data_IF_610554488875
#
_entry.id   IF_610554488875
#
_cell.length_a   1.000
_cell.length_b   1.000
_cell.length_c   1.000
_cell.angle_alpha   90.00
_cell.angle_beta   90.00
_cell.angle_gamma   90.00
#
_symmetry.space_group_name_H-M   'P 1'
#
loop_
_entity.id
_entity.type
_entity.pdbx_description
1 polymer ?
#
# COMPACT_ATOMS: atom_id res chain seq x y z
N UNK A 1 20.59 30.65 36.80
CA UNK A 1 19.89 31.81 37.60
C UNK A 1 18.13 31.36 37.14
N UNK A 2 17.14 30.99 38.19
CA UNK A 2 15.75 30.89 37.39
C UNK A 2 15.46 32.43 37.63
N UNK A 3 15.02 32.64 37.36
CA UNK A 3 13.89 34.01 37.18
C UNK A 3 12.44 33.60 37.17
N UNK A 4 12.07 33.87 38.09
CA UNK A 4 10.44 33.58 38.53
C UNK A 4 9.79 34.84 37.61
N UNK A 5 8.74 33.70 36.79
CA UNK A 5 8.00 34.97 36.41
C UNK A 5 6.48 34.31 36.78
N UNK A 6 5.57 35.72 36.79
CA UNK A 6 4.60 35.24 38.05
C UNK A 6 3.34 34.42 37.58
N UNK A 7 2.18 33.70 38.53
CA UNK A 7 1.19 32.82 38.05
C UNK A 7 0.44 34.43 37.46
N UNK A 8 -0.08 34.41 35.55
CA UNK A 8 -1.20 35.20 35.16
C UNK A 8 -1.61 33.69 34.81
N UNK A 9 -3.69 33.41 35.32
CA UNK A 9 -4.37 32.71 35.16
C UNK A 9 -5.17 33.15 33.85
N UNK A 10 -5.13 31.77 32.75
CA UNK A 10 -6.03 31.74 31.63
C UNK A 10 -4.93 31.91 30.51
N UNK A 11 -4.19 31.24 30.24
CA UNK A 11 -4.12 30.47 28.72
C UNK A 11 -4.66 29.12 28.28
N UNK A 12 -6.17 29.14 28.70
CA UNK A 12 -6.72 28.18 28.32
C UNK A 12 -7.09 28.86 26.88
N UNK A 13 -6.31 28.94 26.06
CA UNK A 13 -6.78 28.03 24.43
C UNK A 13 -5.99 27.89 24.14
N UNK A 14 -5.51 26.13 24.35
CA UNK A 14 -4.86 25.58 23.63
C UNK A 14 -5.43 24.96 21.94
N UNK A 15 -4.77 25.42 21.22
CA UNK A 15 -5.46 26.05 19.73
C UNK A 15 -4.83 24.21 19.34
N UNK A 16 -5.12 23.29 20.15
CA UNK A 16 -5.10 21.85 19.59
C UNK A 16 -6.03 21.49 18.98
N UNK A 17 -6.44 22.15 17.55
CA UNK A 17 -7.47 21.93 16.86
C UNK A 17 -5.96 21.30 15.70
N UNK A 18 -5.38 20.85 16.28
CA UNK A 18 -4.47 19.66 15.36
C UNK A 18 -5.91 18.38 15.58
N UNK A 19 -7.08 18.55 15.36
CA UNK A 19 -7.77 17.35 14.45
C UNK A 19 -6.65 15.93 14.13
N UNK A 20 -5.91 15.19 14.58
CA UNK A 20 -5.42 14.30 14.09
C UNK A 20 -6.31 13.11 13.28
N UNK A 21 -7.28 13.80 12.73
CA UNK A 21 -8.40 12.82 12.15
C UNK A 21 -8.33 12.77 11.24
N UNK A 22 -7.42 13.54 9.87
CA UNK A 22 -6.98 13.46 8.64
C UNK A 22 -6.14 11.95 9.10
N UNK A 23 -7.18 10.78 8.78
CA UNK A 23 -6.68 8.86 8.42
C UNK A 23 -6.11 9.87 6.82
N UNK A 24 -5.13 10.06 6.78
CA UNK A 24 -4.53 10.51 5.13
C UNK A 24 -4.02 9.00 4.47
N UNK A 25 -5.22 8.82 3.89
CA UNK A 25 -4.85 7.97 2.78
C UNK A 25 -3.87 8.59 2.07
N UNK A 26 -2.42 7.70 2.17
CA UNK A 26 -1.37 7.92 1.25
C UNK A 26 -1.58 6.78 0.08
N UNK A 27 -0.81 7.79 -1.23
CA UNK A 27 -1.12 7.20 -2.45
C UNK A 27 -1.09 5.46 -2.79
N UNK A 28 -0.33 4.82 -1.24
CA UNK A 28 0.12 3.74 -1.92
C UNK A 28 -0.57 2.92 -1.03
N UNK A 29 -1.55 3.00 -0.08
CA UNK A 29 -2.33 2.28 0.88
C UNK A 29 -3.28 1.35 0.06
N UNK A 30 -3.74 1.77 -1.00
CA UNK A 30 -4.74 1.26 -2.06
C UNK A 30 -3.67 0.53 -3.18
N UNK A 31 -2.80 -0.23 -3.22
CA UNK A 31 -1.83 -0.52 -3.90
C UNK A 31 -1.88 -1.90 -3.08
N UNK A 32 -1.84 -2.78 -3.92
CA UNK A 32 -1.42 -4.26 -3.13
C UNK A 32 -0.13 -4.74 -3.62
N UNK A 33 0.74 -5.15 -2.86
CA UNK A 33 2.37 -5.22 -3.10
C UNK A 33 2.68 -6.44 -3.67
N UNK A 34 1.98 -7.18 -3.51
CA UNK A 34 2.12 -8.78 -4.44
C UNK A 34 1.79 -8.14 -6.30
N UNK A 35 0.40 -8.02 -6.11
CA UNK A 35 -0.34 -7.65 -7.14
C UNK A 35 0.91 -6.45 -7.92
N UNK A 36 1.35 -5.32 -7.67
CA UNK A 36 2.54 -4.63 -8.07
C UNK A 36 4.06 -4.67 -8.77
N UNK A 37 4.20 -5.70 -7.47
CA UNK A 37 5.59 -6.48 -7.78
C UNK A 37 5.41 -7.40 -9.00
N UNK A 38 4.40 -8.26 -9.28
CA UNK A 38 4.19 -9.11 -10.67
C UNK A 38 4.05 -8.24 -11.80
N UNK A 39 3.54 -7.23 -11.66
CA UNK A 39 3.03 -6.67 -12.67
C UNK A 39 4.52 -5.77 -13.19
N UNK A 40 5.05 -5.14 -12.04
CA UNK A 40 6.15 -4.46 -12.52
C UNK A 40 7.57 -5.49 -13.11
N UNK A 41 7.47 -7.09 -12.90
CA UNK A 41 7.97 -8.17 -13.59
C UNK A 41 7.84 -8.71 -14.80
N UNK A 42 6.45 -8.58 -15.32
CA UNK A 42 5.92 -8.76 -16.33
C UNK A 42 6.17 -7.20 -17.20
N UNK A 43 5.77 -5.95 -16.70
CA UNK A 43 6.12 -5.20 -17.33
C UNK A 43 7.96 -5.06 -17.68
N UNK A 44 8.75 -5.45 -16.83
CA UNK A 44 10.20 -5.64 -17.65
C UNK A 44 10.35 -6.57 -18.65
N UNK A 45 9.50 -7.56 -18.38
CA UNK A 45 9.63 -8.65 -19.36
C UNK A 45 8.95 -8.43 -20.86
N UNK A 46 8.35 -7.53 -20.46
CA UNK A 46 7.48 -7.36 -22.24
C UNK A 46 8.43 -6.16 -22.66
N UNK A 47 9.11 -5.13 -21.90
CA UNK A 47 9.57 -3.93 -22.42
C UNK A 47 11.11 -4.45 -23.05
N UNK A 48 11.54 -5.11 -21.75
CA UNK A 48 12.98 -5.49 -22.06
C UNK A 48 13.00 -6.81 -21.75
N UNK A 49 13.10 -7.74 -22.45
CA UNK A 49 12.80 -9.22 -22.59
C UNK A 49 14.36 -10.10 -22.17
N UNK A 50 15.55 -8.95 -22.52
CA UNK A 50 16.53 -9.90 -22.69
C UNK A 50 17.38 -9.21 -21.28
N UNK A 51 16.92 -8.37 -20.81
CA UNK A 51 17.19 -8.05 -19.39
C UNK A 51 16.71 -8.95 -18.01
N UNK A 52 15.07 -8.92 -18.44
CA UNK A 52 14.33 -9.89 -18.01
C UNK A 52 14.70 -11.71 -17.55
N UNK A 53 15.79 -12.10 -19.14
CA UNK A 53 15.88 -13.34 -18.87
C UNK A 53 17.23 -13.47 -18.23
N UNK A 54 18.38 -12.46 -18.17
CA UNK A 54 19.31 -12.22 -17.60
C UNK A 54 19.27 -12.40 -16.15
N UNK A 55 17.95 -11.17 -15.36
CA UNK A 55 18.07 -11.34 -14.11
C UNK A 55 17.68 -12.51 -13.61
N UNK A 56 16.59 -13.41 -14.11
CA UNK A 56 15.87 -14.49 -13.80
C UNK A 56 17.09 -15.51 -13.63
N UNK A 57 17.47 -15.50 -14.85
CA UNK A 57 18.90 -16.95 -14.95
C UNK A 57 20.16 -16.62 -13.65
N UNK A 58 20.30 -15.45 -13.18
CA UNK A 58 20.98 -15.19 -11.81
C UNK A 58 20.44 -15.79 -10.69
N UNK A 59 19.05 -15.71 -10.56
CA UNK A 59 18.25 -16.51 -9.21
C UNK A 59 18.46 -18.08 -9.17
N UNK A 60 19.10 -18.41 -8.27
CA UNK A 60 18.80 -20.03 -7.76
C UNK A 60 17.65 -20.72 -7.53
N UNK A 61 17.39 -22.04 -7.56
CA UNK A 61 16.42 -22.42 -7.52
C UNK A 61 15.51 -22.16 -6.64
N UNK A 62 15.64 -21.56 -4.85
CA UNK A 62 15.08 -21.18 -4.31
C UNK A 62 14.27 -19.96 -4.07
N UNK A 63 15.19 -18.38 -5.15
CA UNK A 63 14.38 -17.46 -5.39
C UNK A 63 14.08 -17.74 -6.68
N UNK A 64 14.49 -18.82 -7.85
CA UNK A 64 12.98 -19.20 -8.54
C UNK A 64 11.45 -19.85 -8.12
N UNK A 65 11.55 -20.04 -7.14
CA UNK A 65 10.85 -21.17 -6.53
C UNK A 65 9.56 -19.98 -5.64
N UNK A 66 10.75 -18.82 -5.24
CA UNK A 66 9.96 -17.73 -4.65
C UNK A 66 9.31 -16.49 -5.20
N UNK A 67 9.34 -16.50 -6.09
CA UNK A 67 9.60 -15.82 -7.37
C UNK A 67 7.94 -16.29 -8.21
N UNK A 68 8.05 -17.89 -8.42
CA UNK A 68 6.68 -18.46 -8.90
C UNK A 68 5.45 -18.77 -7.90
N UNK A 69 5.91 -18.49 -6.52
CA UNK A 69 5.01 -18.48 -5.04
C UNK A 69 4.55 -17.26 -4.92
N UNK A 70 5.28 -15.99 -5.11
CA UNK A 70 4.81 -15.12 -5.36
C UNK A 70 3.61 -14.53 -7.05
N UNK A 71 4.02 -14.89 -7.52
CA UNK A 71 3.14 -15.20 -8.78
C UNK A 71 1.60 -15.56 -8.51
N UNK A 72 1.60 -16.74 -8.03
CA UNK A 72 0.70 -17.14 -7.62
C UNK A 72 -0.41 -16.71 -6.83
N UNK A 73 0.41 -15.91 -5.74
CA UNK A 73 -0.22 -15.42 -4.84
C UNK A 73 -0.91 -14.20 -5.02
N UNK A 74 -0.02 -13.42 -6.08
CA UNK A 74 -0.64 -12.39 -7.06
C UNK A 74 -2.15 -12.18 -7.37
N UNK A 75 -1.65 -13.67 -7.89
CA UNK A 75 -3.58 -14.04 -8.23
C UNK A 75 -4.61 -14.02 -7.67
N UNK A 76 -3.97 -14.63 -6.57
CA UNK A 76 -5.21 -14.99 -5.24
C UNK A 76 -5.71 -13.25 -4.78
N UNK A 77 -4.56 -12.62 -5.08
CA UNK A 77 -5.09 -11.05 -4.22
C UNK A 77 -5.54 -10.50 -5.38
N UNK A 78 -5.67 -10.82 -6.83
CA UNK A 78 -6.72 -9.74 -7.77
C UNK A 78 -7.57 -10.26 -7.80
N UNK A 79 -8.15 -12.09 -7.52
CA UNK A 79 -9.86 -12.50 -7.41
C UNK A 79 -10.10 -11.83 -6.12
N UNK A 80 -9.58 -11.68 -5.22
CA UNK A 80 -10.31 -11.21 -3.61
C UNK A 80 -10.31 -9.48 -4.08
N UNK A 81 -9.45 -8.80 -4.62
CA UNK A 81 -9.28 -7.35 -4.97
C UNK A 81 -10.95 -7.16 -6.03
N UNK A 82 -11.22 -7.91 -7.05
CA UNK A 82 -12.02 -8.25 -7.56
C UNK A 82 -13.57 -8.65 -7.17
N UNK A 83 -13.18 -9.71 -5.94
CA UNK A 83 -14.51 -9.53 -5.23
C UNK A 83 -14.67 -8.57 -3.94
N UNK A 84 -14.18 -7.73 -3.45
CA UNK A 84 -14.07 -7.19 -2.55
C UNK A 84 -14.39 -5.65 -3.25
N UNK A 85 -14.63 -5.47 -4.70
CA UNK A 85 -15.13 -4.31 -5.43
C UNK A 85 -16.28 -4.60 -5.68
N UNK A 86 -16.48 -5.85 -6.17
CA UNK A 86 -17.72 -6.18 -6.73
C UNK A 86 -18.74 -5.86 -5.23
N UNK A 87 -18.44 -6.12 -3.98
CA UNK A 87 -19.44 -6.19 -2.65
C UNK A 87 -19.76 -4.67 -2.72
N UNK A 88 -18.53 -4.09 -2.48
CA UNK A 88 -18.19 -2.29 -2.27
C UNK A 88 -19.57 -2.12 -3.33
N UNK A 89 -19.16 -2.37 -4.52
CA UNK A 89 -20.58 -1.92 -5.79
C UNK A 89 -21.93 -2.25 -4.84
N UNK A 90 -22.13 -3.26 -4.74
CA UNK A 90 -23.30 -3.45 -4.57
C UNK A 90 -23.74 -3.55 -2.95
N UNK A 91 -23.24 -3.21 -2.04
CA UNK A 91 -23.85 -2.55 -0.82
C UNK A 91 -24.10 -0.92 -1.42
N UNK A 92 -23.27 0.12 -2.07
CA UNK A 92 -24.20 1.19 -2.56
C UNK A 92 -25.14 1.29 -3.33
N UNK A 93 -25.13 -0.18 -4.05
CA UNK A 93 -26.61 0.16 -5.20
C UNK A 93 -27.65 -0.46 -4.64
N UNK A 94 -27.91 -0.55 -3.29
CA UNK A 94 -28.93 -0.95 -2.40
C UNK A 94 -29.77 0.23 -2.23
N UNK A 95 -30.75 0.26 -2.46
CA UNK A 95 -31.83 1.50 -2.17
C UNK A 95 -32.42 1.08 -0.88
N UNK A 96 -32.12 2.01 0.59
CA UNK A 96 -33.00 2.28 1.61
C UNK A 96 -34.17 1.87 1.49
#
# INVERSE_FOLDING_TARGET
AKAFHPTDDDDSDSDDDFSDDEELLSPIDEVDPFVFFVDTVKALQASDPIRFQNLTQTLDFHFQALANSVAQHAEQRRAEIEKEKMEKASATAAPS
#
